data_IF_663888343907
#
_entry.id   IF_663888343907
#
_cell.length_a   1.000
_cell.length_b   1.000
_cell.length_c   1.000
_cell.angle_alpha   90.00
_cell.angle_beta   90.00
_cell.angle_gamma   90.00
#
_symmetry.space_group_name_H-M   'P 1'
#
loop_
_entity.id
_entity.type
_entity.pdbx_description
1 polymer ?
#
# COMPACT_ATOMS: atom_id res chain seq x y z
N UNK A 1 6.01 2.49 -21.59
CA UNK A 1 6.81 3.49 -21.38
C UNK A 1 6.93 4.90 -22.02
N UNK A 2 5.95 4.66 -23.52
CA UNK A 2 5.24 5.86 -24.15
C UNK A 2 4.77 6.60 -22.91
N UNK A 3 3.93 6.83 -21.94
CA UNK A 3 3.28 7.66 -20.76
C UNK A 3 4.06 8.56 -20.18
N UNK A 4 5.68 7.88 -19.45
CA UNK A 4 6.80 8.75 -19.09
C UNK A 4 7.33 9.93 -19.97
N UNK A 5 6.94 9.59 -21.03
CA UNK A 5 7.73 10.89 -22.11
C UNK A 5 6.48 12.00 -22.45
N UNK A 6 5.23 11.83 -22.10
CA UNK A 6 4.22 12.52 -22.12
C UNK A 6 4.48 13.63 -21.12
N UNK A 7 4.02 14.91 -21.10
CA UNK A 7 4.21 15.79 -19.92
C UNK A 7 2.53 15.75 -18.98
N UNK A 8 2.72 16.12 -18.26
CA UNK A 8 1.65 16.05 -16.88
C UNK A 8 0.23 16.99 -17.18
N UNK A 9 0.53 17.68 -18.39
CA UNK A 9 -0.31 18.98 -18.56
C UNK A 9 -1.07 18.07 -19.87
N UNK A 10 -1.06 17.52 -20.39
CA UNK A 10 -1.14 16.42 -21.61
C UNK A 10 -1.87 15.28 -21.37
N UNK A 11 -1.97 14.36 -20.01
CA UNK A 11 -2.62 13.33 -19.27
C UNK A 11 -1.30 12.49 -19.73
N UNK A 12 -0.10 12.68 -19.93
CA UNK A 12 1.30 12.24 -19.50
C UNK A 12 1.68 11.86 -17.83
N UNK A 13 2.75 10.87 -17.45
CA UNK A 13 3.42 10.98 -16.28
C UNK A 13 4.45 11.94 -16.25
N UNK A 14 4.80 12.07 -16.77
CA UNK A 14 6.39 12.73 -16.81
C UNK A 14 7.43 12.02 -16.34
N UNK A 15 8.20 12.53 -16.01
CA UNK A 15 9.47 12.09 -15.31
C UNK A 15 8.59 11.62 -13.81
N UNK A 16 9.04 10.26 -13.36
CA UNK A 16 9.14 8.97 -12.66
C UNK A 16 10.05 8.87 -11.59
N UNK A 17 9.90 8.98 -10.46
CA UNK A 17 11.19 8.32 -9.61
C UNK A 17 10.69 6.84 -8.80
N UNK A 18 9.61 6.88 -9.60
CA UNK A 18 9.16 4.97 -8.68
C UNK A 18 9.15 4.54 -10.10
N UNK A 19 9.83 3.27 -10.35
CA UNK A 19 9.90 1.99 -11.12
C UNK A 19 8.65 2.07 -12.00
N UNK A 20 8.14 1.60 -12.85
CA UNK A 20 6.39 1.48 -13.44
C UNK A 20 7.13 -0.28 -14.01
N UNK A 21 6.12 -0.72 -13.54
CA UNK A 21 6.30 -2.05 -13.57
C UNK A 21 5.16 -2.40 -14.77
N UNK A 22 6.02 -3.24 -15.83
CA UNK A 22 4.88 -3.84 -17.12
C UNK A 22 4.18 -6.05 -16.72
N UNK A 23 3.35 -5.97 -16.36
CA UNK A 23 2.31 -7.36 -16.08
C UNK A 23 1.68 -7.77 -17.26
N UNK A 24 2.36 -8.01 -18.42
CA UNK A 24 1.77 -8.25 -19.68
C UNK A 24 1.19 -9.94 -19.67
N UNK A 25 1.74 -10.66 -19.20
CA UNK A 25 1.09 -11.86 -18.84
C UNK A 25 0.05 -12.12 -17.81
N UNK A 26 -0.29 -10.94 -17.30
CA UNK A 26 -1.52 -10.90 -15.91
C UNK A 26 -0.79 -11.77 -15.31
N UNK A 27 0.80 -12.24 -14.77
CA UNK A 27 0.45 -13.61 -13.69
C UNK A 27 0.65 -12.58 -12.56
N UNK A 28 1.05 -11.02 -11.88
CA UNK A 28 1.42 -10.66 -11.31
C UNK A 28 -0.20 -10.29 -10.47
N UNK A 29 -0.81 -9.48 -11.37
CA UNK A 29 -2.09 -9.17 -10.98
C UNK A 29 -3.06 -10.70 -10.36
N UNK A 30 -2.45 -11.73 -11.05
CA UNK A 30 -3.03 -12.84 -10.58
C UNK A 30 -2.89 -13.49 -9.66
N UNK A 31 -1.43 -13.40 -9.38
CA UNK A 31 -0.65 -13.89 -8.01
C UNK A 31 -1.10 -12.69 -6.62
N UNK A 32 -1.06 -11.34 -7.25
CA UNK A 32 -1.86 -10.98 -6.11
C UNK A 32 -3.44 -10.19 -6.03
N UNK A 33 -4.11 -10.95 -6.56
CA UNK A 33 -5.81 -11.06 -6.62
C UNK A 33 -6.16 -10.56 -7.02
N UNK A 34 -5.36 -9.53 -7.57
CA UNK A 34 -6.44 -8.27 -8.09
C UNK A 34 -6.37 -7.98 -9.64
N UNK A 35 -6.60 -9.14 -10.44
CA UNK A 35 -7.26 -9.36 -11.29
C UNK A 35 -8.59 -9.40 -11.51
N UNK A 36 -9.28 -8.05 -12.54
CA UNK A 36 -10.44 -7.94 -12.88
C UNK A 36 -10.45 -9.14 -14.12
N UNK A 37 -10.84 -9.91 -14.41
CA UNK A 37 -10.69 -11.37 -15.10
C UNK A 37 -11.65 -10.72 -16.33
N UNK A 38 -12.98 -10.10 -16.30
CA UNK A 38 -13.93 -9.54 -17.50
C UNK A 38 -13.14 -8.68 -18.28
N UNK A 39 -12.41 -7.65 -17.49
CA UNK A 39 -11.80 -6.47 -18.44
C UNK A 39 -10.41 -6.67 -18.80
N UNK A 40 -9.86 -7.95 -18.21
CA UNK A 40 -8.18 -8.24 -18.22
C UNK A 40 -7.66 -6.80 -17.48
N UNK A 41 -7.51 -5.81 -16.67
CA UNK A 41 -7.31 -4.86 -16.04
C UNK A 41 -7.24 -5.38 -14.48
N UNK A 42 -5.93 -4.96 -13.66
CA UNK A 42 -6.28 -5.28 -12.25
C UNK A 42 -7.16 -4.02 -11.15
N UNK A 43 -7.89 -4.37 -10.49
CA UNK A 43 -8.36 -3.70 -9.50
C UNK A 43 -6.74 -2.68 -8.59
N UNK A 44 -7.68 -1.71 -8.29
CA UNK A 44 -6.72 -0.41 -7.60
C UNK A 44 -6.02 -1.15 -6.39
N UNK A 45 -5.21 -2.60 -6.50
CA UNK A 45 -4.52 -2.58 -5.06
C UNK A 45 -3.12 -1.90 -4.69
N UNK A 46 -2.98 -2.04 -3.68
CA UNK A 46 -2.09 -1.69 -2.98
C UNK A 46 -1.68 -2.58 -1.96
N UNK A 47 0.06 -2.89 -1.64
CA UNK A 47 -0.13 -3.75 -0.57
C UNK A 47 1.39 -3.18 0.27
N UNK A 48 1.61 -3.49 0.99
CA UNK A 48 2.82 -3.38 2.19
C UNK A 48 3.47 -4.16 2.71
N UNK A 49 4.73 -4.57 2.05
CA UNK A 49 5.58 -5.76 2.19
C UNK A 49 6.76 -4.99 3.12
N UNK A 50 7.15 -5.97 4.10
CA UNK A 50 7.79 -5.13 5.17
C UNK A 50 9.42 -5.97 4.34
N UNK A 51 10.66 -5.47 5.35
CA UNK A 51 12.12 -6.32 5.00
C UNK A 51 12.35 -7.29 5.01
N UNK A 52 11.31 -7.93 5.48
CA UNK A 52 11.18 -9.54 5.54
C UNK A 52 10.69 -10.29 4.74
N UNK A 53 9.92 -9.53 3.62
CA UNK A 53 8.88 -9.37 2.53
C UNK A 53 7.62 -10.89 3.22
N UNK A 54 7.47 -10.11 4.28
CA UNK A 54 6.03 -10.64 4.41
C UNK A 54 5.06 -9.48 4.43
N UNK A 55 4.02 -9.82 3.99
CA UNK A 55 2.63 -9.12 3.44
C UNK A 55 1.79 -8.95 4.70
N UNK A 56 2.11 -7.29 5.20
CA UNK A 56 1.26 -6.55 6.49
C UNK A 56 0.19 -5.69 5.69
N UNK A 57 -0.38 -5.62 5.05
CA UNK A 57 -1.06 -4.42 4.35
C UNK A 57 -1.80 -4.88 2.86
N UNK A 58 -3.26 -5.10 3.16
CA UNK A 58 -3.45 -5.04 1.40
C UNK A 58 -5.15 -4.17 1.55
N UNK A 59 -4.98 -2.85 0.65
CA UNK A 59 -6.25 -2.11 0.32
C UNK A 59 -6.25 -2.68 -1.54
N UNK A 60 -7.35 -2.97 -1.23
CA UNK A 60 -7.73 -3.33 -2.40
C UNK A 60 -9.63 -2.04 -3.04
N UNK A 61 -9.35 -1.61 -4.02
CA UNK A 61 -10.31 -0.39 -4.34
C UNK A 61 -11.13 -0.53 -5.58
N UNK A 62 -12.08 -0.32 -5.63
CA UNK A 62 -12.52 -0.56 -7.18
C UNK A 62 -12.11 0.55 -7.98
N UNK A 63 -12.53 0.67 -9.40
CA UNK A 63 -11.96 1.09 -10.64
C UNK A 63 -12.46 2.40 -10.05
N UNK A 64 -13.62 3.14 -9.70
CA UNK A 64 -14.15 4.81 -9.92
C UNK A 64 -13.08 5.76 -8.67
N UNK A 65 -12.44 4.48 -7.46
CA UNK A 65 -12.16 5.71 -6.30
C UNK A 65 -10.76 5.31 -6.41
N UNK A 66 -10.13 6.39 -5.84
CA UNK A 66 -8.31 6.56 -5.58
C UNK A 66 -8.23 6.09 -4.50
N UNK A 67 -7.14 5.82 -4.05
CA UNK A 67 -5.72 5.27 -3.23
C UNK A 67 -5.93 6.77 -2.22
N UNK A 68 -5.53 6.33 -0.70
CA UNK A 68 -5.27 7.61 0.22
C UNK A 68 -3.34 7.55 0.22
N UNK A 69 -3.12 8.23 0.11
CA UNK A 69 -1.62 8.54 0.30
C UNK A 69 -0.76 8.45 1.73
N UNK A 70 -1.94 9.52 2.49
CA UNK A 70 -1.59 9.88 3.79
C UNK A 70 -2.18 8.55 4.68
N UNK A 71 -3.17 7.92 4.31
CA UNK A 71 -3.38 6.35 4.82
C UNK A 71 -2.31 5.12 4.62
N UNK A 72 -1.28 5.82 3.85
CA UNK A 72 -0.61 4.44 3.28
C UNK A 72 0.78 4.91 4.20
N UNK A 73 1.46 6.15 4.16
CA UNK A 73 2.35 6.63 5.18
C UNK A 73 1.99 6.12 6.59
N UNK A 74 0.63 6.42 7.48
CA UNK A 74 0.32 6.17 8.42
C UNK A 74 0.17 4.64 8.75
N UNK A 75 -0.14 3.65 7.62
CA UNK A 75 0.49 2.11 7.84
C UNK A 75 1.60 2.11 8.00
N UNK A 76 2.53 2.32 7.00
CA UNK A 76 3.86 2.00 7.12
C UNK A 76 4.42 2.67 8.21
N UNK A 77 4.18 3.80 8.91
CA UNK A 77 4.58 4.33 10.30
C UNK A 77 4.48 3.14 11.69
N UNK A 78 3.08 2.96 11.42
CA UNK A 78 2.50 2.14 12.40
C UNK A 78 3.02 0.35 12.34
N UNK A 79 3.28 0.19 11.49
CA UNK A 79 4.18 -1.26 11.34
C UNK A 79 5.71 -1.46 11.55
N UNK A 80 6.02 0.19 11.07
CA UNK A 80 7.92 0.48 11.67
C UNK A 80 7.81 0.74 13.36
N UNK A 81 6.61 1.37 13.44
CA UNK A 81 6.83 1.57 15.25
C UNK A 81 6.46 0.07 16.08
N UNK A 82 5.75 -0.66 15.72
CA UNK A 82 4.82 -1.66 16.52
C UNK A 82 6.66 -2.84 16.15
N UNK A 83 7.40 -2.82 15.06
CA UNK A 83 8.71 -3.57 14.87
C UNK A 83 9.46 -3.17 15.71
N UNK A 84 9.68 -1.94 16.27
CA UNK A 84 10.61 -1.49 16.67
C UNK A 84 10.56 -0.98 18.09
N UNK A 85 9.36 -1.32 18.50
CA UNK A 85 8.78 -0.83 20.58
C UNK A 85 8.31 -2.19 20.75
N UNK A 86 7.40 -3.14 20.07
CA UNK A 86 6.59 -4.29 20.60
C UNK A 86 5.78 -4.18 21.01
N UNK A 87 5.29 -2.75 20.60
CA UNK A 87 3.80 -2.53 21.52
C UNK A 87 2.51 -1.83 19.94
N UNK A 88 1.59 -2.33 20.56
CA UNK A 88 0.30 -2.32 19.21
C UNK A 88 -0.25 -0.89 19.31
N UNK A 89 -0.35 -0.37 17.89
CA UNK A 89 -1.07 0.86 17.97
C UNK A 89 -2.52 0.54 17.60
N UNK A 90 -3.56 1.08 18.48
CA UNK A 90 -4.83 1.44 18.65
C UNK A 90 -5.32 2.15 16.85
N UNK A 91 -6.66 1.94 16.17
CA UNK A 91 -7.26 2.53 15.64
C UNK A 91 -7.24 3.63 15.26
N UNK A 92 -6.59 4.53 14.07
CA UNK A 92 -6.51 5.87 13.81
C UNK A 92 -5.28 6.28 14.27
N UNK A 93 -4.35 5.55 14.76
CA UNK A 93 -3.08 5.95 15.56
C UNK A 93 -2.37 6.54 14.45
N UNK A 94 -1.45 7.54 15.05
CA UNK A 94 -0.67 8.55 14.04
C UNK A 94 0.66 8.53 15.07
N UNK A 95 2.06 9.04 14.45
CA UNK A 95 2.97 9.19 15.06
C UNK A 95 2.89 9.91 16.42
N UNK A 96 2.85 9.86 17.72
CA UNK A 96 2.93 10.60 18.67
C UNK A 96 1.42 10.07 19.84
N UNK A 97 1.17 9.15 19.14
CA UNK A 97 -0.43 9.13 19.65
C UNK A 97 -0.09 8.16 20.39
N UNK A 98 -0.88 7.73 22.01
CA UNK A 98 -0.76 6.66 22.43
C UNK A 98 -0.62 5.30 22.07
N UNK A 99 -0.40 4.21 22.61
CA UNK A 99 0.13 2.75 22.14
C UNK A 99 -0.55 1.80 23.19
N UNK A 100 -0.56 1.28 23.02
CA UNK A 100 -1.06 -0.76 24.04
C UNK A 100 0.07 -1.33 24.26
N UNK A 101 0.24 -1.73 25.13
CA UNK A 101 1.21 -3.56 25.30
C UNK A 101 0.58 -4.26 25.41
N UNK A 102 0.65 -5.04 24.77
CA UNK A 102 0.79 -6.59 24.31
C UNK A 102 0.32 -7.73 25.19
N UNK A 103 -0.17 -7.18 26.36
CA UNK A 103 0.21 -7.94 27.56
C UNK A 103 -1.06 -8.21 28.55
N UNK A 104 -2.12 -8.95 28.23
CA UNK A 104 -3.42 -8.95 29.34
C UNK A 104 -3.41 -8.18 30.94
N UNK A 105 -2.14 -9.05 31.09
CA UNK A 105 -1.94 -8.22 32.44
C UNK A 105 -1.21 -7.22 32.79
N UNK A 106 -1.16 -6.20 32.04
CA UNK A 106 -0.10 -4.89 31.71
C UNK A 106 -1.03 -3.94 30.73
N UNK A 107 -2.01 -3.57 30.79
CA UNK A 107 -3.51 -3.35 29.94
C UNK A 107 -3.81 -2.14 30.82
N UNK A 108 -3.10 -1.22 31.13
CA UNK A 108 -3.69 -0.13 32.65
C UNK A 108 -2.90 1.40 32.10
#
# INVERSE_FOLDING_TARGET
LAWTNVERKKGGLGEMSIPILADKTKSIMKAYGVLKEDDGVAYRGLFIIDPEQRLRQITINDLPVGRNVDETLRLVKAFQFVEKHGEVCPANWKPGDKTMKADPNKAH
#
